data_IF_906629860898
#
_entry.id   IF_906629860898
#
_cell.length_a   1.000
_cell.length_b   1.000
_cell.length_c   1.000
_cell.angle_alpha   90.00
_cell.angle_beta   90.00
_cell.angle_gamma   90.00
#
_symmetry.space_group_name_H-M   'P 1'
#
loop_
_entity.id
_entity.type
_entity.pdbx_description
1 polymer ?
#
# COMPACT_ATOMS: atom_id res chain seq x y z
N UNK A 1 11.95 -29.44 4.56
CA UNK A 1 12.19 -28.20 5.26
C UNK A 1 11.73 -27.51 4.20
N UNK A 2 10.79 -26.24 4.56
CA UNK A 2 10.13 -25.38 4.04
C UNK A 2 11.10 -24.13 3.51
N UNK A 3 11.37 -24.09 2.43
CA UNK A 3 12.08 -23.20 1.93
C UNK A 3 11.61 -21.68 2.18
N UNK A 4 12.53 -20.76 2.90
CA UNK A 4 12.98 -19.55 3.31
C UNK A 4 11.45 -18.38 2.31
N UNK A 5 11.58 -18.76 0.99
CA UNK A 5 10.52 -18.35 -0.06
C UNK A 5 9.11 -18.97 0.33
N UNK A 6 8.74 -20.06 0.89
CA UNK A 6 7.77 -20.62 1.24
C UNK A 6 7.01 -19.98 2.60
N UNK A 7 8.19 -19.01 3.31
CA UNK A 7 7.41 -18.60 4.26
C UNK A 7 7.42 -17.09 3.91
N UNK A 8 8.02 -16.61 2.71
CA UNK A 8 7.36 -15.33 2.26
C UNK A 8 6.10 -15.47 1.61
N UNK A 9 5.90 -16.43 1.06
CA UNK A 9 4.33 -17.05 0.26
C UNK A 9 3.54 -17.39 1.47
N UNK A 10 3.70 -16.96 2.60
CA UNK A 10 2.49 -17.47 3.94
C UNK A 10 2.15 -15.99 4.47
N UNK A 11 2.18 -15.09 4.46
CA UNK A 11 1.94 -13.86 4.71
C UNK A 11 0.79 -12.74 3.81
N UNK A 12 1.19 -12.94 2.45
CA UNK A 12 -0.11 -12.05 1.79
C UNK A 12 -0.68 -13.55 0.94
N UNK A 13 -1.79 -13.45 0.74
CA UNK A 13 -2.57 -14.06 -0.58
C UNK A 13 -2.28 -14.41 -1.59
N UNK A 14 -2.35 -15.72 -2.40
CA UNK A 14 -1.84 -15.96 -4.06
C UNK A 14 -2.56 -15.12 -4.72
N UNK A 15 -4.01 -15.50 -4.51
CA UNK A 15 -4.85 -14.86 -5.29
C UNK A 15 -4.79 -13.31 -4.63
N UNK A 16 -4.77 -12.72 -4.52
CA UNK A 16 -4.35 -11.06 -4.75
C UNK A 16 -3.13 -10.87 -4.98
N UNK A 17 -1.93 -11.48 -5.55
CA UNK A 17 -0.54 -10.88 -6.06
C UNK A 17 -0.87 -10.30 -6.72
N UNK A 18 -1.56 -10.74 -8.07
CA UNK A 18 -1.98 -9.87 -9.35
C UNK A 18 -2.76 -7.95 -8.81
N UNK A 19 -3.25 -7.61 -7.87
CA UNK A 19 -3.66 -7.20 -7.45
C UNK A 19 -2.59 -5.91 -6.65
N UNK A 20 -2.02 -6.46 -6.04
CA UNK A 20 -0.73 -6.14 -5.03
C UNK A 20 0.36 -5.64 -6.33
N UNK A 21 0.48 -6.04 -7.41
CA UNK A 21 1.06 -5.77 -8.35
C UNK A 21 0.89 -4.90 -9.35
N UNK A 22 -0.44 -4.84 -9.40
CA UNK A 22 -1.12 -3.78 -10.05
C UNK A 22 -1.00 -2.30 -9.22
N UNK A 23 -1.61 -2.52 -8.12
CA UNK A 23 -1.65 -1.27 -6.76
C UNK A 23 -0.28 -0.93 -6.82
N UNK A 24 0.90 -1.56 -6.80
CA UNK A 24 2.39 -0.85 -6.47
C UNK A 24 2.68 -0.23 -8.05
N UNK A 25 2.67 -1.04 -9.03
CA UNK A 25 2.82 -0.70 -10.33
C UNK A 25 2.13 0.83 -10.59
N UNK A 26 1.05 1.31 -10.41
CA UNK A 26 0.01 2.36 -10.21
C UNK A 26 0.66 3.44 -9.53
N UNK A 27 1.07 3.23 -8.15
CA UNK A 27 1.44 3.90 -7.56
C UNK A 27 2.88 4.11 -7.64
N UNK A 28 3.67 3.72 -8.46
CA UNK A 28 5.04 4.14 -8.77
C UNK A 28 4.61 5.11 -10.08
N UNK A 29 3.91 4.23 -10.46
CA UNK A 29 3.50 5.68 -11.99
C UNK A 29 2.88 7.30 -11.26
N UNK A 30 2.00 7.03 -10.32
CA UNK A 30 2.02 8.15 -10.10
C UNK A 30 3.13 8.92 -8.91
N UNK A 31 4.09 8.71 -8.41
CA UNK A 31 4.90 9.20 -7.57
C UNK A 31 5.79 9.70 -8.66
N UNK A 32 5.95 9.49 -9.68
CA UNK A 32 7.11 10.07 -10.91
C UNK A 32 6.78 11.04 -11.14
N UNK A 33 5.30 11.82 -10.89
CA UNK A 33 4.78 13.28 -11.14
C UNK A 33 4.15 14.05 -9.90
N UNK A 34 4.60 13.39 -8.96
CA UNK A 34 3.36 14.40 -7.99
C UNK A 34 4.74 14.66 -6.76
N UNK A 35 4.22 15.61 -6.67
CA UNK A 35 4.88 16.05 -5.93
C UNK A 35 4.58 16.30 -4.58
N UNK A 36 3.32 15.89 -4.23
CA UNK A 36 2.61 15.84 -2.93
C UNK A 36 3.27 15.38 -1.73
N UNK A 37 3.91 14.41 -1.93
CA UNK A 37 4.76 14.17 -0.48
C UNK A 37 6.01 15.22 -0.29
N UNK A 38 6.44 16.26 -0.65
CA UNK A 38 6.74 17.51 -0.20
C UNK A 38 5.89 18.49 0.51
N UNK A 39 4.63 18.26 0.67
CA UNK A 39 3.81 19.12 1.52
C UNK A 39 3.65 18.42 2.23
N UNK A 40 3.74 16.94 2.54
CA UNK A 40 3.04 15.91 3.24
C UNK A 40 3.39 16.28 4.77
N UNK A 41 2.37 16.28 5.69
CA UNK A 41 3.33 17.09 7.36
C UNK A 41 3.23 15.12 7.79
N UNK A 42 4.20 15.97 9.17
CA UNK A 42 5.06 14.51 9.53
C UNK A 42 4.69 13.41 10.14
N UNK A 43 3.30 13.26 10.77
CA UNK A 43 2.58 12.70 10.64
C UNK A 43 2.12 11.37 9.43
N UNK A 44 1.84 12.06 8.85
CA UNK A 44 1.72 11.46 7.59
C UNK A 44 2.41 10.53 6.88
N UNK A 45 4.14 11.33 7.00
CA UNK A 45 5.00 10.97 6.78
C UNK A 45 5.85 9.41 7.53
N UNK A 46 5.00 9.01 9.00
CA UNK A 46 5.21 8.38 10.31
C UNK A 46 4.45 7.34 9.68
N UNK A 47 3.57 7.58 9.48
CA UNK A 47 2.19 6.26 9.02
C UNK A 47 2.73 5.39 7.58
N UNK A 48 3.62 6.46 6.63
CA UNK A 48 4.07 6.25 4.82
C UNK A 48 5.43 4.98 5.07
N UNK A 49 6.47 5.16 6.45
CA UNK A 49 6.92 4.37 6.61
C UNK A 49 7.28 2.78 7.00
N UNK A 50 5.41 3.04 7.72
CA UNK A 50 4.80 1.10 7.93
C UNK A 50 4.34 1.09 6.64
N UNK A 51 3.91 1.83 5.71
CA UNK A 51 3.80 1.06 4.58
C UNK A 51 5.05 0.81 3.42
N UNK A 52 6.02 1.07 4.08
CA UNK A 52 7.45 0.69 3.51
C UNK A 52 8.03 -0.47 4.40
N UNK A 53 7.98 -0.57 5.39
CA UNK A 53 8.42 -2.01 6.40
C UNK A 53 6.96 -2.46 6.34
N UNK A 54 5.45 -2.61 5.68
CA UNK A 54 4.59 -3.36 5.59
C UNK A 54 5.07 -4.50 4.20
N UNK A 55 5.19 -3.59 3.03
CA UNK A 55 5.69 -4.34 1.81
C UNK A 55 6.78 -5.00 2.21
N UNK A 56 7.64 -4.57 2.48
CA UNK A 56 9.29 -4.81 2.85
C UNK A 56 8.94 -6.55 3.38
N UNK A 57 8.34 -6.35 4.71
CA UNK A 57 7.86 -7.25 5.25
C UNK A 57 7.61 -8.94 4.04
N UNK A 58 7.02 -8.53 2.89
CA UNK A 58 6.53 -9.63 2.38
C UNK A 58 7.16 -9.47 1.31
N UNK A 59 8.58 -9.08 1.17
CA UNK A 59 9.96 -8.94 -0.22
C UNK A 59 9.17 -8.04 -0.98
N UNK A 60 8.35 -6.95 -0.72
CA UNK A 60 8.11 -5.95 -1.95
C UNK A 60 9.07 -5.12 -1.41
N UNK A 61 9.77 -4.18 -1.97
CA UNK A 61 10.98 -3.07 -1.95
C UNK A 61 10.57 -1.69 -2.65
N UNK A 62 10.07 -0.98 -2.41
CA UNK A 62 8.98 0.50 -2.80
C UNK A 62 10.39 1.73 -1.94
N UNK A 63 9.91 2.78 -3.14
CA UNK A 63 10.37 3.95 -2.45
C UNK A 63 9.46 4.78 -1.71
N UNK A 64 9.87 5.93 -1.04
CA UNK A 64 9.12 6.35 0.22
C UNK A 64 7.97 7.56 -1.08
N UNK A 65 7.99 7.99 -2.25
CA UNK A 65 7.03 8.81 -2.84
C UNK A 65 6.50 7.57 -3.57
N UNK A 66 6.53 6.11 -3.94
CA UNK A 66 5.28 4.81 -4.04
C UNK A 66 5.08 4.64 -2.83
N UNK A 67 5.26 4.64 -1.61
CA UNK A 67 4.57 4.48 -0.39
C UNK A 67 3.89 5.04 -0.01
N UNK A 68 3.82 6.49 0.11
CA UNK A 68 2.85 7.52 0.07
C UNK A 68 1.92 7.43 -1.42
N UNK A 69 1.99 7.64 -2.49
CA UNK A 69 0.87 7.35 -3.16
C UNK A 69 -0.13 5.90 -2.38
N UNK A 70 0.43 4.67 -2.30
CA UNK A 70 -0.37 3.55 -1.83
C UNK A 70 -1.00 3.87 0.08
N UNK A 71 -0.31 4.66 0.14
CA UNK A 71 -0.62 5.85 1.65
C UNK A 71 -1.79 6.61 1.43
N UNK A 72 -1.71 7.11 0.30
CA UNK A 72 -3.03 7.96 0.29
C UNK A 72 -4.59 7.17 -0.61
N UNK A 73 -4.10 6.06 -1.08
CA UNK A 73 -5.09 5.47 -1.67
C UNK A 73 -5.72 4.50 -0.40
N UNK A 74 -5.07 3.83 0.56
CA UNK A 74 -5.56 3.28 1.34
C UNK A 74 -6.34 4.36 2.15
N UNK A 75 -5.97 5.19 2.61
CA UNK A 75 -6.47 6.45 3.79
C UNK A 75 -8.26 7.04 2.79
N UNK A 76 -7.70 6.97 1.85
CA UNK A 76 -9.07 7.56 0.94
C UNK A 76 -10.16 6.09 0.96
N UNK A 77 -9.72 4.99 0.57
CA UNK A 77 -10.73 3.88 0.99
C UNK A 77 -10.92 3.30 2.24
N UNK A 78 -10.22 3.63 3.43
CA UNK A 78 -10.78 3.12 4.12
C UNK A 78 -10.61 4.03 5.44
N UNK A 79 -10.93 5.59 5.07
CA UNK A 79 -10.92 6.51 5.99
C UNK A 79 -11.93 6.50 7.83
N UNK A 80 -12.87 5.71 7.67
CA UNK A 80 -13.20 5.36 8.77
C UNK A 80 -12.80 4.56 9.45
N UNK A 81 -11.39 3.66 9.26
CA UNK A 81 -10.70 3.03 10.08
C UNK A 81 -8.62 3.29 9.91
N UNK A 82 -8.64 4.56 9.09
CA UNK A 82 -7.78 5.29 9.00
C UNK A 82 -7.89 6.43 10.00
N UNK A 83 -8.52 6.63 10.77
CA UNK A 83 -8.59 8.61 11.39
C UNK A 83 -7.24 8.52 11.74
N UNK A 84 -6.74 7.53 12.85
CA UNK A 84 -5.75 7.28 13.61
C UNK A 84 -4.29 7.09 12.90
N UNK A 85 -4.44 5.90 11.87
CA UNK A 85 -3.52 5.36 10.91
C UNK A 85 -3.27 4.24 11.71
N UNK A 86 -2.84 3.38 10.98
CA UNK A 86 -2.11 1.99 11.86
C UNK A 86 -1.31 2.39 12.75
N UNK A 87 -0.77 1.52 13.34
CA UNK A 87 -0.05 1.59 14.66
C UNK A 87 0.88 1.12 14.41
N UNK A 88 1.28 -0.17 13.76
CA UNK A 88 2.29 -0.56 12.89
C UNK A 88 1.96 -1.60 11.77
N UNK A 89 3.28 -1.73 11.06
CA UNK A 89 3.12 -2.76 9.59
C UNK A 89 2.59 -3.43 9.87
N UNK A 90 1.92 -4.54 10.55
CA UNK A 90 1.04 -5.56 10.20
C UNK A 90 -0.53 -5.13 10.12
N UNK A 91 -0.73 -4.19 10.74
CA UNK A 91 -2.08 -3.45 10.28
C UNK A 91 -2.08 -2.54 9.21
N UNK A 92 -0.97 -2.06 8.78
CA UNK A 92 -0.78 -1.35 7.56
C UNK A 92 -1.16 -2.22 6.37
N UNK A 93 -0.48 -3.60 6.44
CA UNK A 93 -0.27 -4.77 6.06
C UNK A 93 -1.94 -5.27 5.49
N UNK A 94 -2.28 -5.41 6.28
CA UNK A 94 -4.24 -5.82 6.23
C UNK A 94 -5.03 -4.76 5.77
N UNK A 95 -4.43 -3.39 5.83
CA UNK A 95 -5.44 -2.35 4.94
C UNK A 95 -4.92 -2.83 3.82
N UNK A 96 -3.36 -2.64 3.11
CA UNK A 96 -3.18 -3.11 1.80
C UNK A 96 -4.01 -3.90 0.65
N UNK A 97 -4.34 -5.34 2.25
CA UNK A 97 -4.88 -6.55 1.99
C UNK A 97 -6.00 -5.80 1.50
N UNK A 98 -6.76 -5.17 2.48
CA UNK A 98 -8.49 -4.83 1.83
C UNK A 98 -8.75 -4.28 0.92
N UNK A 99 -7.46 -3.37 0.44
CA UNK A 99 -7.69 -2.39 -0.96
C UNK A 99 -7.48 -3.64 -1.83
N UNK A 100 -6.69 -4.19 -1.97
CA UNK A 100 -5.94 -5.58 -2.87
C UNK A 100 -7.32 -6.44 -3.26
N UNK A 101 -7.78 -6.40 -2.17
CA UNK A 101 -9.29 -7.43 -2.40
C UNK A 101 -10.40 -6.52 -2.64
N UNK A 102 -10.89 -5.50 -2.69
CA UNK A 102 -11.73 -4.39 -3.60
C UNK A 102 -11.03 -4.62 -4.66
N UNK A 103 -9.61 -4.02 -5.30
CA UNK A 103 -9.15 -4.08 -6.50
C UNK A 103 -9.44 -5.19 -7.74
N UNK A 104 -9.18 -6.56 -6.78
CA UNK A 104 -9.68 -7.89 -7.46
C UNK A 104 -11.01 -8.37 -7.46
N UNK A 105 -12.12 -7.69 -6.26
CA UNK A 105 -13.59 -7.84 -6.56
C UNK A 105 -14.04 -6.98 -7.81
N UNK A 106 -13.26 -6.21 -8.37
CA UNK A 106 -13.73 -5.01 -9.33
C UNK A 106 -14.92 -4.03 -8.55
N UNK A 107 -14.70 -3.92 -7.27
CA UNK A 107 -15.97 -2.90 -6.60
C UNK A 107 -15.24 -1.74 -7.13
N UNK A 108 -16.25 -0.78 -6.56
CA UNK A 108 -16.28 0.28 -6.38
C UNK A 108 -15.58 0.55 -5.54
N UNK A 109 -13.86 1.54 -5.97
CA UNK A 109 -13.11 1.96 -4.55
C UNK A 109 -12.02 3.56 -5.37
N UNK A 110 -11.99 4.49 -4.71
CA UNK A 110 -11.25 5.43 -4.93
C UNK A 110 -9.96 5.11 -5.71
N UNK A 111 -9.93 5.54 -6.89
CA UNK A 111 -8.94 5.55 -8.01
C UNK A 111 -7.80 6.85 -7.28
N UNK A 112 -6.62 6.79 -7.99
CA UNK A 112 -5.19 7.24 -8.40
C UNK A 112 -6.07 8.44 -9.20
N UNK A 113 -5.83 9.80 -8.24
CA UNK A 113 -6.61 10.93 -9.56
C UNK A 113 -5.52 11.34 -10.24
N UNK A 114 -4.51 10.74 -10.86
CA UNK A 114 -3.22 10.89 -11.80
C UNK A 114 -3.48 10.71 -12.80
N UNK A 115 -4.05 11.25 -13.83
CA UNK A 115 -3.53 12.11 -15.34
C UNK A 115 -4.29 13.54 -15.18
N UNK A 116 -3.62 14.44 -14.53
CA UNK A 116 -4.15 16.05 -14.85
C UNK A 116 -2.61 16.20 -15.73
#
# INVERSE_FOLDING_TARGET
>A
MISDRDQINSMFPTHLQSALEQLVKIAHQNAVGSDEISFAPRDELATVDLVVAALASIGIYITTPCAFQIWLLVSENNQAHWLDGPDTSHETLAFIMDLCMDIHKDKDYAVFSGMG
#
